data_IF_051362280624
#
_entry.id   IF_051362280624
#
_cell.length_a   1.000
_cell.length_b   1.000
_cell.length_c   1.000
_cell.angle_alpha   90.00
_cell.angle_beta   90.00
_cell.angle_gamma   90.00
#
_symmetry.space_group_name_H-M   'P 1'
#
loop_
_entity.id
_entity.type
_entity.pdbx_description
1 polymer ?
#
# COMPACT_ATOMS: atom_id res chain seq x y z
N UNK A 1 -58.96 5.96 27.64
CA UNK A 1 -58.09 6.95 28.25
C UNK A 1 -56.82 6.45 28.98
N UNK A 2 -55.63 7.04 29.02
CA UNK A 2 -54.49 6.64 30.28
C UNK A 2 -53.24 5.91 29.70
N UNK A 3 -52.38 6.69 29.02
CA UNK A 3 -50.72 6.59 28.89
C UNK A 3 -50.16 6.07 29.67
N UNK A 4 -49.27 5.21 30.17
CA UNK A 4 -48.32 5.11 31.34
C UNK A 4 -46.97 4.73 30.34
N UNK A 5 -46.29 5.48 30.25
CA UNK A 5 -44.62 5.36 29.74
C UNK A 5 -43.87 5.24 30.14
N UNK A 6 -43.13 3.86 30.31
CA UNK A 6 -41.98 3.52 30.84
C UNK A 6 -40.73 3.21 29.73
N UNK A 7 -39.93 4.45 30.00
CA UNK A 7 -38.61 4.56 29.41
C UNK A 7 -37.42 3.39 30.10
N UNK A 8 -37.42 1.99 29.45
CA UNK A 8 -36.21 1.34 29.89
C UNK A 8 -35.23 2.25 29.19
N UNK A 9 -34.11 3.33 29.21
CA UNK A 9 -32.88 3.53 28.78
C UNK A 9 -31.95 2.11 28.61
N UNK A 10 -31.67 1.98 27.56
CA UNK A 10 -30.74 0.80 27.31
C UNK A 10 -29.38 1.90 26.86
N UNK A 11 -28.91 2.20 27.77
CA UNK A 11 -27.52 2.55 27.98
C UNK A 11 -26.80 1.47 27.23
N UNK A 12 -26.49 1.36 25.73
CA UNK A 12 -25.50 0.91 25.03
C UNK A 12 -24.38 1.54 24.76
N UNK A 13 -23.77 1.14 26.24
CA UNK A 13 -22.26 1.23 26.22
C UNK A 13 -21.37 0.93 24.71
N UNK A 14 -21.07 2.07 24.13
CA UNK A 14 -20.33 1.99 23.37
C UNK A 14 -19.29 1.93 23.80
N UNK A 15 -18.13 0.59 23.82
CA UNK A 15 -16.96 0.39 23.79
C UNK A 15 -16.34 1.34 22.54
N UNK A 16 -16.04 2.21 22.28
CA UNK A 16 -14.97 2.38 21.59
C UNK A 16 -13.78 2.20 21.94
N UNK A 17 -13.69 1.07 21.59
CA UNK A 17 -12.31 0.18 21.33
C UNK A 17 -11.47 1.22 20.48
N UNK A 18 -11.17 2.29 21.03
CA UNK A 18 -9.42 2.69 20.22
C UNK A 18 -8.92 1.85 19.86
N UNK A 19 -9.03 1.48 18.55
CA UNK A 19 -7.84 0.67 17.80
C UNK A 19 -6.65 1.57 18.52
N UNK A 20 -5.70 0.49 18.67
CA UNK A 20 -4.48 1.19 19.06
C UNK A 20 -3.79 1.54 17.54
N UNK A 21 -3.35 2.96 17.62
CA UNK A 21 -2.30 3.28 16.53
C UNK A 21 -1.57 2.60 15.92
N UNK A 22 -1.62 1.52 14.58
CA UNK A 22 -0.84 1.08 13.94
C UNK A 22 0.56 1.33 14.21
N UNK A 23 1.79 1.14 14.93
CA UNK A 23 2.91 1.95 14.22
C UNK A 23 3.64 1.35 13.25
N UNK A 24 4.36 1.87 12.19
CA UNK A 24 4.63 1.46 10.96
C UNK A 24 6.23 0.98 11.59
N UNK A 25 6.84 0.63 12.86
CA UNK A 25 8.03 0.69 13.04
C UNK A 25 8.50 -0.84 13.39
N UNK A 26 6.69 -1.93 13.66
CA UNK A 26 6.54 -3.35 14.05
C UNK A 26 6.38 -3.96 12.56
N UNK A 27 6.53 -3.83 11.21
CA UNK A 27 6.26 -4.89 10.60
C UNK A 27 7.55 -5.85 9.97
N UNK A 28 7.30 -7.04 10.00
CA UNK A 28 8.33 -8.15 9.88
C UNK A 28 9.17 -7.83 8.10
N UNK A 29 8.39 -6.57 7.39
CA UNK A 29 8.56 -6.19 5.89
C UNK A 29 9.41 -5.31 6.11
N UNK A 30 10.07 -4.88 5.23
CA UNK A 30 10.95 -3.60 4.93
C UNK A 30 10.34 -2.80 4.44
N UNK A 31 9.93 -1.53 5.61
CA UNK A 31 8.93 -0.88 5.03
C UNK A 31 9.93 0.82 4.68
N UNK A 32 10.99 0.75 4.28
CA UNK A 32 11.84 1.52 4.22
C UNK A 32 11.14 2.38 3.08
N UNK A 33 11.10 2.73 2.12
CA UNK A 33 10.23 3.07 1.05
C UNK A 33 9.75 2.74 0.00
N UNK A 34 8.93 3.50 -0.44
CA UNK A 34 8.55 3.01 -1.93
C UNK A 34 8.93 2.33 -2.64
N UNK A 35 9.40 1.52 -3.77
CA UNK A 35 9.99 1.32 -4.88
C UNK A 35 8.60 1.90 -6.22
N UNK A 36 8.62 3.20 -6.35
CA UNK A 36 8.03 3.80 -7.66
C UNK A 36 9.08 3.60 -9.14
N UNK A 37 8.44 2.83 -9.53
CA UNK A 37 8.65 2.44 -11.25
C UNK A 37 8.93 3.64 -12.31
N UNK A 38 8.68 4.85 -11.81
CA UNK A 38 9.20 5.74 -12.54
C UNK A 38 10.53 5.96 -11.94
N UNK A 39 10.75 6.13 -10.52
CA UNK A 39 12.01 6.36 -10.08
C UNK A 39 13.00 4.75 -10.36
N UNK A 40 12.68 4.30 -10.32
CA UNK A 40 13.69 3.09 -11.15
C UNK A 40 14.20 3.51 -12.99
N UNK A 41 13.41 3.89 -13.26
CA UNK A 41 13.17 4.00 -15.44
C UNK A 41 14.31 5.30 -15.14
N UNK A 42 14.62 5.92 -13.58
CA UNK A 42 15.80 7.33 -13.44
C UNK A 42 16.77 6.46 -13.60
N UNK A 43 16.88 5.19 -13.03
CA UNK A 43 18.70 4.66 -12.81
C UNK A 43 19.17 4.28 -14.21
N UNK A 44 20.12 5.24 -14.37
CA UNK A 44 21.14 4.80 -15.63
C UNK A 44 22.26 3.81 -15.50
N UNK A 45 22.34 2.84 -16.21
CA UNK A 45 23.98 1.68 -16.47
C UNK A 45 24.96 3.04 -16.65
N UNK A 46 26.35 3.24 -15.65
CA UNK A 46 27.34 3.35 -16.32
C UNK A 46 27.52 5.20 -15.53
N UNK A 47 25.92 5.43 -15.17
CA UNK A 47 26.20 7.12 -14.31
C UNK A 47 25.37 7.18 -13.34
N UNK A 48 24.51 7.07 -13.07
CA UNK A 48 24.19 6.26 -11.73
C UNK A 48 24.76 6.23 -10.68
N UNK A 49 25.18 6.64 -9.14
CA UNK A 49 26.12 6.26 -8.53
C UNK A 49 25.31 6.29 -6.94
N UNK A 50 25.58 5.49 -6.49
CA UNK A 50 25.25 5.00 -4.86
C UNK A 50 24.41 6.20 -4.15
N UNK A 51 25.04 7.22 -4.29
CA UNK A 51 24.41 8.55 -4.03
C UNK A 51 23.29 8.90 -4.39
N UNK A 52 22.96 8.81 -6.01
CA UNK A 52 21.93 8.50 -6.41
C UNK A 52 20.93 7.80 -6.14
N UNK A 53 21.34 6.55 -6.10
CA UNK A 53 20.05 5.01 -5.88
C UNK A 53 19.66 5.88 -4.10
N UNK A 54 20.31 5.92 -3.46
CA UNK A 54 20.31 6.61 -1.62
C UNK A 54 19.19 7.72 -1.77
N UNK A 55 19.20 8.63 -2.47
CA UNK A 55 18.24 10.11 -2.80
C UNK A 55 16.99 9.20 -3.15
N UNK A 56 16.76 8.39 -4.59
CA UNK A 56 15.55 8.03 -5.05
C UNK A 56 14.93 7.08 -4.20
N UNK A 57 15.38 6.00 -3.38
CA UNK A 57 14.96 4.49 -3.01
C UNK A 57 15.28 4.73 -1.25
N UNK A 58 16.27 5.62 -0.63
CA UNK A 58 16.25 5.65 0.69
C UNK A 58 17.48 4.80 0.74
N UNK A 59 17.80 4.29 2.29
CA UNK A 59 18.95 3.73 2.70
C UNK A 59 18.57 2.26 2.42
N UNK A 60 19.49 1.36 1.37
CA UNK A 60 19.05 -0.35 1.49
C UNK A 60 18.77 -0.76 2.45
N UNK A 61 18.23 -2.15 2.35
CA UNK A 61 17.76 -3.20 3.26
C UNK A 61 19.02 -3.46 4.20
N UNK A 62 19.76 -4.30 2.68
CA UNK A 62 20.53 -5.18 2.89
C UNK A 62 21.98 -4.69 2.06
N UNK A 63 23.10 -3.95 2.83
CA UNK A 63 24.37 -3.75 1.65
C UNK A 63 25.29 -4.91 2.05
N UNK A 64 26.23 -5.46 0.84
CA UNK A 64 26.89 -6.14 0.79
C UNK A 64 27.94 -5.60 -0.23
N UNK A 65 29.05 -5.46 0.60
CA UNK A 65 30.23 -4.40 0.22
C UNK A 65 31.48 -5.72 -0.25
N UNK A 66 31.93 -5.66 -1.64
CA UNK A 66 33.23 -6.66 -1.75
C UNK A 66 34.04 -5.72 -2.54
N UNK A 67 35.29 -6.48 -3.16
CA UNK A 67 36.28 -5.74 -3.41
C UNK A 67 35.84 -5.96 -5.16
N UNK A 68 34.71 -6.50 -5.45
CA UNK A 68 33.68 -6.41 -7.21
C UNK A 68 32.94 -5.01 -6.80
N UNK A 69 32.46 -4.43 -5.56
CA UNK A 69 31.33 -3.41 -5.45
C UNK A 69 30.71 -3.94 -4.69
N UNK A 70 29.36 -3.26 -4.67
CA UNK A 70 28.36 -3.12 -4.11
C UNK A 70 27.05 -3.33 -4.27
N UNK A 71 26.12 -4.01 -3.11
CA UNK A 71 24.94 -4.18 -3.42
C UNK A 71 24.02 -3.89 -3.00
N UNK A 72 22.93 -3.15 -3.65
CA UNK A 72 21.94 -2.68 -2.65
C UNK A 72 20.51 -3.73 -2.87
N UNK A 73 20.23 -4.01 -2.01
CA UNK A 73 18.95 -4.67 -1.93
C UNK A 73 17.44 -3.56 -0.93
N UNK A 74 16.65 -3.37 -2.23
CA UNK A 74 15.50 -2.86 -1.21
C UNK A 74 14.60 -4.12 -1.71
N UNK A 75 13.55 -4.02 -0.76
CA UNK A 75 12.37 -4.53 -0.79
C UNK A 75 11.22 -3.88 -0.20
N UNK A 76 10.27 -3.48 -1.00
CA UNK A 76 8.77 -2.76 -0.62
C UNK A 76 7.47 -3.44 -0.78
N UNK A 77 7.16 -3.80 0.20
CA UNK A 77 5.57 -5.11 0.17
C UNK A 77 5.79 -5.84 -0.82
N UNK A 78 6.90 -6.20 -1.21
CA UNK A 78 6.90 -7.53 -2.16
C UNK A 78 7.19 -7.50 -3.74
N UNK A 79 7.73 -5.53 -4.33
CA UNK A 79 8.08 -5.47 -5.30
C UNK A 79 10.10 -5.02 -4.59
N UNK A 80 10.63 -5.83 -5.41
CA UNK A 80 12.16 -5.96 -5.45
C UNK A 80 13.29 -5.35 -5.94
N UNK A 81 14.14 -4.37 -5.92
CA UNK A 81 15.08 -3.85 -6.62
C UNK A 81 15.89 -4.18 -6.03
N UNK A 82 17.36 -5.02 -6.93
CA UNK A 82 18.71 -5.06 -6.63
C UNK A 82 19.48 -4.27 -7.48
N UNK A 83 20.68 -3.37 -6.72
CA UNK A 83 21.22 -2.62 -7.38
C UNK A 83 22.58 -3.00 -7.52
N UNK A 84 23.51 -2.90 -8.18
CA UNK A 84 24.86 -3.89 -8.26
C UNK A 84 25.65 -2.45 -8.59
N UNK A 85 26.76 -1.97 -7.89
CA UNK A 85 27.82 -1.05 -8.44
C UNK A 85 28.80 -1.36 -8.31
N UNK A 86 30.15 -0.92 -9.04
CA UNK A 86 31.18 -1.66 -9.25
C UNK A 86 32.31 -0.31 -8.21
N UNK A 87 33.40 -1.15 -8.14
CA UNK A 87 34.32 -0.56 -7.01
C UNK A 87 34.44 1.11 -7.37
N UNK A 88 34.15 1.47 -8.06
CA UNK A 88 34.04 2.87 -8.13
C UNK A 88 32.51 3.85 -7.93
N UNK A 89 31.98 2.89 -7.48
CA UNK A 89 30.57 3.38 -6.93
C UNK A 89 29.67 3.43 -7.77
N UNK A 90 29.55 3.58 -9.14
CA UNK A 90 29.10 3.33 -10.52
C UNK A 90 28.11 1.96 -10.97
N UNK A 91 26.78 3.13 -11.27
CA UNK A 91 25.65 1.56 -11.17
C UNK A 91 26.10 0.82 -12.55
N UNK A 92 26.38 -0.65 -12.28
CA UNK A 92 26.71 -1.44 -13.38
C UNK A 92 25.65 -2.60 -13.86
N UNK A 93 24.73 -2.33 -12.34
CA UNK A 93 23.39 -3.10 -12.77
C UNK A 93 22.42 -3.10 -11.98
N UNK A 94 21.09 -3.57 -13.01
CA UNK A 94 19.92 -3.38 -11.55
C UNK A 94 18.93 -4.66 -12.01
N UNK A 95 18.17 -4.77 -11.09
CA UNK A 95 16.84 -5.73 -11.47
C UNK A 95 15.73 -5.21 -10.35
N UNK A 96 14.91 -4.88 -11.39
CA UNK A 96 13.65 -4.40 -10.60
C UNK A 96 12.69 -5.80 -10.68
N UNK A 97 11.99 -6.25 -9.79
CA UNK A 97 10.94 -7.52 -10.18
C UNK A 97 9.52 -6.74 -9.57
N UNK A 98 8.41 -6.40 -10.17
CA UNK A 98 7.76 -5.86 -9.44
C UNK A 98 6.51 -7.16 -8.68
N UNK A 99 5.72 -6.95 -7.73
CA UNK A 99 5.23 -8.39 -7.21
C UNK A 99 4.29 -8.35 -8.19
N UNK A 100 3.67 -9.73 -8.20
CA UNK A 100 3.18 -10.20 -9.18
C UNK A 100 1.57 -10.45 -8.56
N UNK A 101 0.29 -9.99 -8.70
CA UNK A 101 -1.24 -10.15 -8.57
C UNK A 101 -2.09 -11.04 -9.19
N UNK A 102 -2.39 -12.15 -8.45
CA UNK A 102 -3.21 -12.72 -8.83
C UNK A 102 -4.40 -12.41 -8.74
N UNK A 103 -5.60 -12.94 -9.52
CA UNK A 103 -7.14 -12.22 -9.64
C UNK A 103 -7.58 -13.15 -8.72
N UNK A 104 -8.72 -12.98 -7.79
CA UNK A 104 -9.03 -13.54 -6.46
C UNK A 104 -10.67 -13.66 -7.21
N UNK A 105 -11.01 -12.05 -7.32
CA UNK A 105 -12.50 -11.75 -7.33
C UNK A 105 -12.55 -10.67 -7.93
N UNK A 106 -14.04 -10.38 -8.85
CA UNK A 106 -14.38 -9.53 -9.42
C UNK A 106 -15.61 -9.35 -9.31
N UNK A 107 -16.26 -8.00 -9.14
CA UNK A 107 -17.45 -7.47 -9.17
C UNK A 107 -17.98 -6.23 -9.98
N UNK A 108 -18.77 -5.57 -11.15
CA UNK A 108 -18.82 -5.13 -12.03
C UNK A 108 -20.22 -4.41 -11.66
N UNK A 109 -20.97 -4.75 -10.76
CA UNK A 109 -22.20 -4.01 -9.98
C UNK A 109 -22.11 -2.15 -9.60
N UNK A 110 -20.98 -2.03 -8.94
CA UNK A 110 -20.70 -0.94 -8.11
C UNK A 110 -20.12 0.37 -9.43
N UNK A 111 -19.65 -0.46 -10.73
CA UNK A 111 -19.33 0.28 -11.76
C UNK A 111 -19.55 1.19 -12.21
N UNK A 112 -21.31 2.16 -11.85
CA UNK A 112 -21.96 3.00 -12.26
C UNK A 112 -21.82 3.91 -10.88
N UNK A 113 -21.35 3.58 -9.83
CA UNK A 113 -21.35 4.78 -8.86
C UNK A 113 -20.37 5.70 -8.95
N UNK A 114 -20.54 6.69 -8.12
CA UNK A 114 -19.16 7.49 -8.01
C UNK A 114 -18.55 7.40 -7.17
N UNK A 115 -17.23 7.43 -6.60
CA UNK A 115 -16.57 7.78 -5.57
C UNK A 115 -16.65 9.09 -5.01
N UNK A 116 -16.57 9.19 -3.97
CA UNK A 116 -17.00 10.85 -3.09
C UNK A 116 -15.27 10.71 -2.59
N UNK A 117 -14.55 11.91 -3.57
CA UNK A 117 -13.54 12.44 -3.01
C UNK A 117 -13.24 12.60 -1.65
N UNK A 118 -14.40 13.26 -0.74
CA UNK A 118 -13.97 13.62 0.30
C UNK A 118 -13.53 12.37 1.62
N UNK A 119 -14.00 11.12 1.22
CA UNK A 119 -13.88 9.88 1.36
C UNK A 119 -12.45 9.55 1.46
N UNK A 120 -12.08 9.38 0.22
CA UNK A 120 -10.26 9.36 -0.19
C UNK A 120 -9.56 10.38 0.85
N UNK A 121 -9.73 11.01 1.16
CA UNK A 121 -8.87 12.39 1.74
C UNK A 121 -9.02 11.96 3.75
N UNK A 122 -9.89 10.71 3.99
CA UNK A 122 -10.31 9.75 4.90
C UNK A 122 -9.26 8.80 5.10
N UNK A 123 -8.66 8.37 4.38
CA UNK A 123 -7.69 7.68 4.28
C UNK A 123 -6.72 7.40 4.82
N UNK A 124 -6.55 6.63 5.89
CA UNK A 124 -5.24 6.76 6.71
C UNK A 124 -4.48 5.65 6.72
N UNK A 125 -3.29 5.52 5.96
CA UNK A 125 -2.38 4.46 6.18
C UNK A 125 -2.29 3.65 7.63
N UNK A 126 -2.29 2.84 7.67
CA UNK A 126 -2.37 1.66 8.67
C UNK A 126 -3.60 1.70 9.67
N UNK A 127 -4.73 2.56 9.43
CA UNK A 127 -5.64 3.03 10.49
C UNK A 127 -7.11 2.58 9.48
N UNK A 128 -6.89 2.60 8.52
CA UNK A 128 -8.03 2.37 7.46
C UNK A 128 -8.05 0.93 7.03
N UNK A 129 -9.44 0.15 7.51
CA UNK A 129 -9.06 -1.61 7.16
C UNK A 129 -10.15 -1.54 5.71
N UNK A 130 -10.21 -2.59 5.27
CA UNK A 130 -10.52 -3.01 4.18
C UNK A 130 -12.23 -2.97 4.08
N UNK A 131 -12.58 -3.23 5.28
CA UNK A 131 -14.07 -2.72 5.75
C UNK A 131 -14.52 -1.02 5.63
N UNK A 132 -13.95 -0.34 6.42
CA UNK A 132 -14.38 1.18 6.23
C UNK A 132 -13.90 1.21 4.28
N UNK A 133 -13.26 0.99 3.99
CA UNK A 133 -13.47 1.11 2.37
C UNK A 133 -14.68 0.96 1.81
N UNK A 134 -15.08 -0.55 1.60
CA UNK A 134 -16.32 -1.02 1.60
C UNK A 134 -16.96 -0.36 2.22
N UNK A 135 -17.02 0.28 3.00
CA UNK A 135 -18.37 0.98 3.48
C UNK A 135 -19.17 2.41 3.01
N UNK A 136 -17.31 3.00 2.65
CA UNK A 136 -17.38 4.12 1.94
C UNK A 136 -17.80 4.60 0.29
N UNK A 137 -16.84 3.41 -0.08
CA UNK A 137 -16.75 3.03 -1.71
C UNK A 137 -18.05 1.80 -2.51
N UNK A 138 -18.47 1.24 -1.56
CA UNK A 138 -18.88 0.10 -1.75
C UNK A 138 -17.61 -1.04 -2.12
N UNK A 139 -18.53 -2.36 -2.42
CA UNK A 139 -17.35 -3.50 -2.52
C UNK A 139 -16.23 -3.31 -3.83
N UNK A 140 -15.27 -3.67 -3.57
CA UNK A 140 -14.38 -3.39 -4.57
C UNK A 140 -14.61 -3.87 -5.69
N UNK A 141 -14.51 -3.57 -7.01
CA UNK A 141 -15.01 -3.84 -8.40
C UNK A 141 -13.62 -5.16 -9.09
N UNK A 142 -12.53 -4.97 -8.19
CA UNK A 142 -11.50 -6.55 -8.43
C UNK A 142 -10.97 -6.35 -7.17
N UNK A 143 -10.72 -7.69 -6.46
CA UNK A 143 -9.47 -8.24 -5.46
C UNK A 143 -8.66 -9.05 -6.57
N UNK A 144 -7.44 -8.95 -5.80
CA UNK A 144 -5.95 -9.58 -6.80
C UNK A 144 -5.08 -9.27 -5.48
N UNK A 145 -4.49 -10.67 -4.91
CA UNK A 145 -3.26 -10.82 -3.87
C UNK A 145 -2.48 -12.20 -4.47
N UNK A 146 -1.45 -11.00 -3.77
CA UNK A 146 -0.17 -11.96 -3.52
C UNK A 146 0.22 -12.25 -2.15
N UNK A 147 1.29 -13.01 -2.01
CA UNK A 147 2.13 -13.42 -0.52
C UNK A 147 2.12 -12.55 0.47
N UNK A 148 1.80 -11.04 0.06
CA UNK A 148 2.33 -10.42 0.99
C UNK A 148 1.00 -9.20 0.98
N UNK A 149 0.18 -8.91 0.68
CA UNK A 149 -0.36 -7.96 0.02
C UNK A 149 -1.73 -8.48 -0.72
N UNK A 150 -2.79 -7.21 -0.83
CA UNK A 150 -3.96 -7.78 -1.37
C UNK A 150 -4.27 -6.01 -1.91
N UNK A 151 -4.45 -5.96 -3.39
CA UNK A 151 -5.09 -5.11 -3.99
C UNK A 151 -6.72 -5.19 -4.71
N UNK A 152 -7.30 -4.00 -3.70
CA UNK A 152 -8.46 -3.69 -4.16
C UNK A 152 -8.51 -2.52 -4.81
N UNK A 153 -9.13 -2.68 -6.25
CA UNK A 153 -10.02 -1.66 -7.18
C UNK A 153 -11.22 -1.89 -7.02
N UNK A 154 -11.59 -0.37 -7.45
CA UNK A 154 -12.62 0.26 -7.01
C UNK A 154 -13.21 1.22 -8.69
N UNK A 155 -13.21 0.58 -9.64
CA UNK A 155 -13.56 1.56 -10.89
C UNK A 155 -15.35 2.14 -10.28
N UNK A 156 -15.04 2.93 -10.78
CA UNK A 156 -16.41 4.02 -10.84
C UNK A 156 -16.51 5.21 -11.57
N UNK A 157 -17.51 5.59 -11.91
CA UNK A 157 -18.02 6.76 -13.12
C UNK A 157 -16.69 7.93 -13.31
N UNK A 158 -16.05 8.05 -11.90
CA UNK A 158 -15.36 9.61 -11.97
C UNK A 158 -13.61 9.36 -11.66
N UNK A 159 -14.11 8.15 -11.91
CA UNK A 159 -11.82 7.44 -11.36
C UNK A 159 -12.17 6.27 -11.59
N UNK A 160 -10.81 5.75 -10.48
CA UNK A 160 -10.32 4.38 -10.11
C UNK A 160 -9.18 5.09 -8.86
N UNK A 161 -9.85 4.00 -7.82
CA UNK A 161 -9.40 3.97 -6.85
C UNK A 161 -9.02 2.30 -6.54
N UNK A 162 -7.19 2.97 -6.64
CA UNK A 162 -6.29 1.04 -6.02
C UNK A 162 -6.29 1.71 -4.72
N UNK A 163 -6.47 0.45 -3.96
CA UNK A 163 -6.12 0.60 -2.38
C UNK A 163 -5.42 -0.87 -2.19
N UNK A 164 -3.88 -0.94 -1.81
CA UNK A 164 -2.97 -2.10 -1.33
C UNK A 164 -3.39 -2.11 0.24
N UNK A 165 -3.51 -3.55 1.03
CA UNK A 165 -3.80 -3.72 2.08
C UNK A 165 -2.31 -4.74 2.05
N UNK A 166 -2.71 -5.10 3.86
CA UNK A 166 -1.67 -6.20 4.23
C UNK A 166 -2.92 -7.51 3.77
N UNK A 167 -1.78 -8.55 3.48
CA UNK A 167 -2.82 -9.69 3.59
C UNK A 167 -2.46 -10.85 4.86
N UNK A 168 -3.44 -10.01 5.73
CA UNK A 168 -3.03 -10.62 6.98
C UNK A 168 -4.39 -10.70 7.43
N UNK A 169 -5.09 -10.78 8.92
CA UNK A 169 -6.42 -10.85 9.39
C UNK A 169 -7.02 -9.41 9.33
N UNK A 170 -6.22 -8.50 9.59
CA UNK A 170 -6.83 -7.07 9.49
C UNK A 170 -7.12 -5.99 8.40
N UNK A 171 -6.11 -6.72 7.25
CA UNK A 171 -6.59 -5.66 6.04
C UNK A 171 -6.24 -4.20 5.76
N UNK A 172 -5.22 -3.93 6.62
CA UNK A 172 -4.86 -2.84 6.87
C UNK A 172 -4.53 -1.88 5.32
N UNK A 173 -4.65 -1.19 5.19
CA UNK A 173 -4.09 0.34 3.94
C UNK A 173 -2.79 0.23 4.31
N UNK A 174 -2.25 -0.08 3.33
CA UNK A 174 -0.69 0.39 3.41
C UNK A 174 -0.06 1.38 2.12
N UNK A 175 -1.03 1.69 1.24
CA UNK A 175 -1.30 2.66 0.12
C UNK A 175 -2.33 2.32 -0.87
N UNK A 176 -2.31 3.76 -1.55
CA UNK A 176 -3.52 3.70 -2.44
C UNK A 176 -3.43 5.18 -3.39
N UNK A 177 -3.85 4.87 -4.69
CA UNK A 177 -4.06 5.69 -5.72
C UNK A 177 -5.20 5.94 -5.83
N UNK A 178 -5.35 7.34 -6.75
CA UNK A 178 -6.79 7.55 -6.94
C UNK A 178 -6.58 8.03 -8.23
N UNK A 179 -7.22 7.84 -9.69
CA UNK A 179 -6.96 8.35 -11.00
C UNK A 179 -8.59 8.98 -11.47
N UNK A 180 -8.52 9.97 -11.54
CA UNK A 180 -9.87 10.94 -11.96
C UNK A 180 -9.92 10.69 -13.57
N UNK A 181 -11.51 10.16 -14.32
CA UNK A 181 -11.93 10.02 -15.32
C UNK A 181 -12.41 11.13 -15.88
#
# INVERSE_FOLDING_TARGET
MRRLWSCAMVCTLMIIGCTKKYYPGNTPFSIYRPIAEDDVRKLEKGASTTETVIRLFGEPERNNISNLGERFVYGYLGDTLTVLFDNNSILSSFIYRPAFFEPVEGYTDNNRKKINTRKIEKIQVYNTTRYDLEKWFGKASKKEQNSNRIRYTFYRKNGTLVVYVLNNFEERVLNYHFTPS
#
